data_IF_404135698942
#
_entry.id   IF_404135698942
#
_cell.length_a   1.000
_cell.length_b   1.000
_cell.length_c   1.000
_cell.angle_alpha   90.00
_cell.angle_beta   90.00
_cell.angle_gamma   90.00
#
_symmetry.space_group_name_H-M   'P 1'
#
loop_
_entity.id
_entity.type
_entity.pdbx_description
1 polymer ?
#
# COMPACT_ATOMS: atom_id res chain seq x y z
N UNK A 1 17.07 -19.80 18.39
CA UNK A 1 17.74 -18.51 17.45
C UNK A 1 16.84 -18.10 16.17
N UNK A 2 16.91 -16.92 16.13
CA UNK A 2 15.87 -16.42 15.04
C UNK A 2 16.77 -15.59 14.20
N UNK A 3 16.25 -15.29 12.93
CA UNK A 3 17.17 -14.80 12.69
C UNK A 3 16.40 -12.69 12.62
N UNK A 4 17.05 -11.44 13.21
CA UNK A 4 16.59 -11.09 13.74
C UNK A 4 16.90 -9.23 12.98
N UNK A 5 17.66 -9.62 12.40
CA UNK A 5 18.37 -8.62 11.39
C UNK A 5 18.75 -8.66 9.86
N UNK A 6 17.97 -7.52 9.45
CA UNK A 6 17.89 -7.82 7.94
C UNK A 6 19.68 -7.76 7.47
N UNK A 7 20.57 -7.38 7.69
CA UNK A 7 22.14 -7.55 7.57
C UNK A 7 22.76 -9.18 7.21
N UNK A 8 22.03 -9.98 8.24
CA UNK A 8 22.54 -11.52 8.71
C UNK A 8 21.09 -12.46 8.18
N UNK A 9 20.36 -11.95 7.62
CA UNK A 9 19.12 -13.29 7.00
C UNK A 9 19.93 -13.06 5.79
N UNK A 10 20.22 -14.37 4.80
CA UNK A 10 19.97 -14.45 3.48
C UNK A 10 18.60 -14.16 2.65
N UNK A 11 19.23 -13.00 1.14
CA UNK A 11 18.37 -12.62 0.61
C UNK A 11 17.25 -14.21 0.27
N UNK A 12 17.82 -15.55 0.11
CA UNK A 12 16.48 -16.33 -0.11
C UNK A 12 15.72 -16.69 1.28
N UNK A 13 16.64 -16.66 2.54
CA UNK A 13 15.30 -16.89 3.23
C UNK A 13 14.72 -15.40 3.54
N UNK A 14 15.28 -14.98 3.50
CA UNK A 14 13.83 -13.94 3.55
C UNK A 14 13.09 -13.43 2.93
N UNK A 15 12.96 -14.01 1.50
CA UNK A 15 11.66 -14.21 0.40
C UNK A 15 10.90 -14.91 0.78
N UNK A 16 11.17 -16.51 0.90
CA UNK A 16 10.72 -17.47 1.72
C UNK A 16 9.64 -16.91 3.16
N UNK A 17 10.60 -16.24 4.06
CA UNK A 17 9.63 -15.85 4.98
C UNK A 17 8.17 -14.11 4.56
N UNK A 18 9.10 -13.52 3.40
CA UNK A 18 8.23 -12.43 2.67
C UNK A 18 7.06 -12.84 2.50
N UNK A 19 7.15 -14.04 1.98
CA UNK A 19 5.92 -14.88 1.06
C UNK A 19 5.01 -15.87 1.96
N UNK A 20 5.64 -15.80 3.35
CA UNK A 20 4.34 -16.25 3.94
C UNK A 20 4.99 -17.56 4.88
N UNK A 21 6.45 -18.24 4.67
CA UNK A 21 7.18 -18.95 5.23
C UNK A 21 7.73 -18.71 6.54
N UNK A 22 7.34 -17.84 7.58
CA UNK A 22 7.67 -17.42 8.64
C UNK A 22 8.85 -18.29 9.79
N UNK A 23 8.70 -20.06 9.46
CA UNK A 23 9.61 -21.18 10.22
C UNK A 23 11.28 -20.81 9.33
N UNK A 24 11.14 -20.56 8.24
CA UNK A 24 12.20 -19.86 8.22
C UNK A 24 13.65 -19.15 8.82
N UNK A 25 12.40 -18.25 9.69
CA UNK A 25 13.37 -17.27 10.85
C UNK A 25 14.28 -18.05 11.33
N UNK A 26 13.60 -19.27 12.09
CA UNK A 26 14.48 -20.36 12.83
C UNK A 26 15.50 -20.81 12.61
N UNK A 27 16.77 -20.48 13.20
CA UNK A 27 18.26 -20.72 12.89
C UNK A 27 17.95 -21.57 13.80
N UNK A 28 17.58 -22.01 15.27
CA UNK A 28 18.03 -23.06 15.90
C UNK A 28 16.65 -23.00 17.40
N UNK A 29 16.21 -23.84 17.68
CA UNK A 29 15.57 -23.83 18.86
C UNK A 29 13.91 -24.02 18.43
N UNK A 30 13.16 -24.20 19.66
CA UNK A 30 11.42 -23.91 19.34
C UNK A 30 11.42 -22.65 19.46
N UNK A 31 9.96 -22.04 18.63
CA UNK A 31 9.66 -20.71 18.81
C UNK A 31 8.25 -20.85 17.91
N UNK A 32 7.14 -19.65 19.18
CA UNK A 32 6.05 -19.42 18.75
C UNK A 32 5.23 -19.09 17.46
N UNK A 33 4.27 -19.25 17.38
CA UNK A 33 3.74 -18.21 16.15
C UNK A 33 3.68 -17.21 16.12
N UNK A 34 3.75 -16.60 17.42
CA UNK A 34 3.38 -15.18 17.78
C UNK A 34 5.02 -14.55 17.42
N UNK A 35 5.65 -15.33 17.96
CA UNK A 35 7.16 -14.72 17.94
C UNK A 35 7.33 -14.19 16.72
N UNK A 36 7.38 -15.69 15.60
CA UNK A 36 7.92 -15.87 14.62
C UNK A 36 6.92 -14.74 13.47
N UNK A 37 5.60 -14.69 14.15
CA UNK A 37 4.50 -13.02 13.36
C UNK A 37 5.47 -12.01 13.81
N UNK A 38 6.03 -11.63 15.30
CA UNK A 38 6.29 -10.45 15.30
C UNK A 38 7.53 -10.00 14.67
N UNK A 39 8.59 -10.84 14.46
CA UNK A 39 10.16 -10.81 14.17
C UNK A 39 9.91 -10.64 12.37
N UNK A 40 9.07 -11.54 12.20
CA UNK A 40 8.86 -11.54 10.30
C UNK A 40 8.48 -10.08 10.28
N UNK A 41 7.00 -9.67 10.93
CA UNK A 41 6.58 -7.87 10.49
C UNK A 41 7.80 -6.94 10.56
N UNK A 42 8.91 -7.17 11.83
CA UNK A 42 9.86 -6.63 12.11
C UNK A 42 10.40 -6.50 10.42
N UNK A 43 11.34 -7.51 9.96
CA UNK A 43 11.64 -7.64 8.85
C UNK A 43 11.97 -7.15 7.73
N UNK A 44 10.32 -7.74 7.74
CA UNK A 44 9.63 -6.90 5.83
C UNK A 44 9.35 -5.46 6.28
N UNK A 45 8.80 -4.90 7.45
CA UNK A 45 9.00 -3.52 7.51
C UNK A 45 10.23 -2.85 7.47
N UNK A 46 11.33 -3.07 8.40
CA UNK A 46 12.70 -2.73 7.34
C UNK A 46 12.84 -2.83 6.06
N UNK A 47 13.21 -3.91 5.94
CA UNK A 47 13.40 -3.95 4.07
C UNK A 47 12.43 -3.17 3.03
N UNK A 48 11.19 -3.08 3.91
CA UNK A 48 10.06 -2.17 2.62
C UNK A 48 10.56 -0.70 2.80
N UNK A 49 10.44 0.03 4.42
CA UNK A 49 11.64 1.13 4.67
C UNK A 49 12.30 1.62 3.82
N UNK A 50 13.74 0.80 3.86
CA UNK A 50 14.41 0.72 2.92
C UNK A 50 14.40 1.11 1.72
N UNK A 51 13.74 -0.29 0.89
CA UNK A 51 13.72 0.27 -0.78
C UNK A 51 12.85 1.41 -0.61
N UNK A 52 12.45 2.73 0.23
CA UNK A 52 12.04 3.84 0.16
C UNK A 52 10.44 4.33 0.49
N UNK A 53 10.06 2.76 0.38
CA UNK A 53 8.41 3.18 0.62
C UNK A 53 7.31 3.54 -0.25
N UNK A 54 7.81 4.50 -0.81
CA UNK A 54 6.95 5.68 -1.82
C UNK A 54 5.68 4.97 -2.69
N UNK A 55 6.53 4.00 -3.54
CA UNK A 55 5.56 3.14 -3.94
C UNK A 55 4.72 2.59 -3.39
N UNK A 56 4.72 1.48 -1.80
CA UNK A 56 4.28 1.10 -1.04
C UNK A 56 3.09 1.95 -0.37
N UNK A 57 3.71 3.01 0.26
CA UNK A 57 2.99 4.26 0.96
C UNK A 57 1.69 4.60 -0.01
N UNK A 58 2.58 4.92 -1.31
CA UNK A 58 1.41 5.47 -2.43
C UNK A 58 0.52 4.45 -3.06
N UNK A 59 0.89 3.34 -2.62
CA UNK A 59 -0.45 2.35 -2.90
C UNK A 59 -1.15 2.18 -1.31
N UNK A 60 -0.52 1.72 -0.45
CA UNK A 60 -1.00 2.00 0.65
C UNK A 60 -2.44 3.07 1.25
N UNK A 61 -1.77 4.55 0.74
CA UNK A 61 -2.43 5.86 0.66
C UNK A 61 -3.45 5.50 -0.36
N UNK A 62 -2.98 5.06 -1.73
CA UNK A 62 -4.54 4.75 -2.56
C UNK A 62 -5.14 3.55 -2.26
N UNK A 63 -5.04 2.77 -1.65
CA UNK A 63 -5.96 2.15 -0.61
C UNK A 63 -6.71 2.50 0.19
N UNK A 64 -5.94 2.94 0.92
CA UNK A 64 -6.72 4.25 1.92
C UNK A 64 -7.78 5.27 1.56
N UNK A 65 -7.12 5.99 0.27
CA UNK A 65 -8.18 6.44 -0.47
C UNK A 65 -9.35 5.72 -1.13
N UNK A 66 -9.10 4.80 -1.88
CA UNK A 66 -10.55 3.81 -2.06
C UNK A 66 -10.91 3.40 -1.26
N UNK A 67 -10.59 2.97 0.22
CA UNK A 67 -11.57 3.13 1.56
C UNK A 67 -12.37 3.67 1.68
N UNK A 68 -11.69 5.32 1.78
CA UNK A 68 -12.04 6.39 2.10
C UNK A 68 -13.33 6.77 1.23
N UNK A 69 -13.31 6.18 -0.04
CA UNK A 69 -13.96 6.73 -1.26
C UNK A 69 -15.29 5.33 -0.95
N UNK A 70 -15.01 4.48 -0.57
CA UNK A 70 -16.27 3.32 -0.40
C UNK A 70 -16.55 3.44 0.80
N UNK A 71 -16.07 4.26 2.01
CA UNK A 71 -16.92 4.83 3.66
C UNK A 71 -17.99 6.19 3.04
N UNK A 72 -17.22 6.98 2.12
CA UNK A 72 -18.01 8.16 1.74
C UNK A 72 -19.37 7.38 1.26
N UNK A 73 -19.09 6.64 0.18
CA UNK A 73 -20.48 6.65 -0.62
C UNK A 73 -21.17 5.73 0.12
N UNK A 74 -20.81 4.76 0.84
CA UNK A 74 -21.75 4.25 1.81
C UNK A 74 -22.81 4.99 2.80
N UNK A 75 -21.88 5.77 3.32
CA UNK A 75 -22.21 7.03 4.19
C UNK A 75 -23.34 7.88 3.87
N UNK A 76 -22.89 8.57 2.72
CA UNK A 76 -24.04 9.34 1.55
C UNK A 76 -25.25 8.99 0.86
N UNK A 77 -25.42 7.06 0.54
CA UNK A 77 -26.40 6.18 1.04
C UNK A 77 -27.22 6.76 1.79
N UNK A 78 -26.79 6.41 3.17
CA UNK A 78 -27.50 6.31 4.45
C UNK A 78 -28.10 8.06 4.08
N UNK A 79 -27.54 8.61 4.41
CA UNK A 79 -27.61 10.14 4.21
C UNK A 79 -29.13 10.08 3.13
N UNK A 80 -28.62 9.91 2.01
CA UNK A 80 -30.15 9.49 0.92
C UNK A 80 -31.54 9.05 1.81
N UNK A 81 -31.24 8.35 2.43
CA UNK A 81 -32.28 7.02 3.41
C UNK A 81 -32.71 8.05 4.21
N UNK A 82 -31.71 8.65 4.80
CA UNK A 82 -32.55 9.99 6.18
C UNK A 82 -32.74 11.04 5.29
N UNK A 83 -32.77 11.36 4.49
CA UNK A 83 -33.61 12.43 3.54
C UNK A 83 -34.94 12.15 3.05
N UNK A 84 -34.98 10.79 2.36
CA UNK A 84 -36.25 10.71 2.21
C UNK A 84 -36.41 10.04 3.45
N UNK A 85 -36.73 9.88 4.58
CA UNK A 85 -37.47 9.58 5.97
C UNK A 85 -37.59 11.26 6.74
N UNK A 86 -37.47 11.79 5.73
CA UNK A 86 -36.75 13.22 6.29
C UNK A 86 -36.06 13.32 7.75
N UNK A 87 -35.49 12.62 8.22
CA UNK A 87 -34.40 12.71 9.22
C UNK A 87 -33.61 13.86 9.14
N UNK A 88 -33.58 14.93 9.01
CA UNK A 88 -32.63 16.20 8.85
C UNK A 88 -31.77 16.37 9.91
N UNK A 89 -31.86 16.16 11.02
CA UNK A 89 -30.73 16.34 12.35
C UNK A 89 -29.79 15.41 11.89
N UNK A 90 -29.79 14.47 11.62
CA UNK A 90 -29.02 13.11 11.26
C UNK A 90 -28.36 13.49 10.35
N UNK A 91 -29.04 13.56 9.01
CA UNK A 91 -28.30 13.83 7.56
C UNK A 91 -27.36 15.07 7.94
N UNK A 92 -27.81 16.21 8.34
CA UNK A 92 -27.15 17.44 9.10
C UNK A 92 -25.50 16.99 9.42
N UNK A 93 -25.97 16.39 10.83
CA UNK A 93 -24.98 15.60 11.66
C UNK A 93 -23.66 14.65 11.04
N UNK A 94 -23.87 13.68 10.39
CA UNK A 94 -23.23 13.05 9.01
C UNK A 94 -22.20 13.74 7.94
N UNK A 95 -22.92 14.83 7.39
CA UNK A 95 -22.30 15.71 7.13
C UNK A 95 -21.14 16.79 7.46
N UNK A 96 -21.62 17.09 9.06
CA UNK A 96 -20.27 17.69 9.53
C UNK A 96 -19.55 17.12 9.87
N UNK A 97 -19.42 15.39 10.18
CA UNK A 97 -18.10 14.81 10.40
C UNK A 97 -17.59 14.62 9.43
N UNK A 98 -18.12 15.19 7.69
CA UNK A 98 -16.74 14.86 6.76
C UNK A 98 -16.98 16.72 6.64
N UNK A 99 -16.97 17.01 7.65
CA UNK A 99 -16.93 18.60 7.53
C UNK A 99 -17.84 19.96 6.78
N UNK A 100 -18.63 19.29 6.71
CA UNK A 100 -19.61 20.60 5.92
C UNK A 100 -21.24 20.45 7.32
N UNK A 101 -20.95 21.51 7.71
CA UNK A 101 -21.87 21.81 8.82
C UNK A 101 -22.88 23.04 8.09
N UNK A 102 -24.36 22.35 8.34
CA UNK A 102 -26.09 22.67 7.93
C UNK A 102 -26.29 22.92 9.14
N UNK A 103 -27.52 23.67 9.22
CA UNK A 103 -28.78 23.77 9.82
C UNK A 103 -29.46 22.37 9.81
N UNK A 104 -30.29 21.45 9.89
CA UNK A 104 -31.11 20.71 9.83
C UNK A 104 -32.34 21.02 8.75
N UNK A 105 -32.87 22.79 8.96
CA UNK A 105 -33.53 23.21 8.06
C UNK A 105 -33.17 23.75 7.19
N UNK A 106 -31.96 23.32 6.26
CA UNK A 106 -31.13 23.55 5.07
C UNK A 106 -31.07 22.49 4.13
N UNK A 107 -32.64 21.90 3.87
CA UNK A 107 -32.34 21.04 3.36
C UNK A 107 -32.50 20.86 2.49
N UNK A 108 -32.62 21.99 1.68
CA UNK A 108 -31.89 21.93 -0.52
C UNK A 108 -30.41 21.63 -0.18
N UNK A 109 -29.43 22.23 0.40
CA UNK A 109 -28.22 22.42 1.14
C UNK A 109 -27.60 20.96 1.03
N UNK A 110 -28.31 20.42 2.31
CA UNK A 110 -28.14 19.20 2.66
C UNK A 110 -28.05 18.42 1.39
N UNK A 111 -29.48 18.23 0.76
CA UNK A 111 -29.41 17.49 -0.59
C UNK A 111 -28.50 17.35 -1.77
N UNK A 112 -27.99 18.65 -2.00
CA UNK A 112 -26.85 18.95 -3.23
C UNK A 112 -25.81 18.50 -2.55
N UNK A 113 -25.43 18.83 -1.35
CA UNK A 113 -23.97 18.17 -0.77
C UNK A 113 -24.03 16.68 -0.94
N UNK A 114 -24.78 15.71 -0.54
CA UNK A 114 -25.28 14.54 -0.56
C UNK A 114 -24.69 14.31 -1.44
N UNK A 115 -25.43 14.46 -2.27
CA UNK A 115 -25.38 14.02 -3.79
C UNK A 115 -24.04 14.39 -4.96
N UNK A 116 -23.52 15.61 -4.14
CA UNK A 116 -21.96 16.22 -4.59
C UNK A 116 -20.95 15.34 -4.41
N UNK A 117 -21.29 15.01 -3.10
CA UNK A 117 -19.82 13.91 -2.64
C UNK A 117 -20.13 12.45 -2.80
N UNK A 118 -21.42 12.12 -3.38
CA UNK A 118 -21.77 10.73 -3.68
C UNK A 118 -21.38 10.56 -4.94
N UNK A 119 -21.35 11.35 -5.63
CA UNK A 119 -20.99 11.66 -7.61
C UNK A 119 -19.56 11.85 -7.54
N UNK A 120 -18.99 12.66 -6.76
CA UNK A 120 -17.50 13.00 -7.08
C UNK A 120 -16.93 11.31 -6.43
N UNK A 121 -17.03 10.88 -5.48
CA UNK A 121 -16.71 9.56 -4.86
C UNK A 121 -16.92 8.86 -5.87
N UNK A 122 -18.33 8.34 -6.46
CA UNK A 122 -18.41 7.30 -7.42
C UNK A 122 -17.22 7.54 -8.91
N UNK A 123 -17.40 8.65 -8.85
CA UNK A 123 -16.14 8.71 -10.33
C UNK A 123 -14.85 8.49 -10.16
N UNK A 124 -14.51 9.46 -9.01
CA UNK A 124 -12.79 9.15 -8.35
C UNK A 124 -12.52 7.67 -8.39
N UNK A 125 -13.84 6.95 -7.69
CA UNK A 125 -13.24 5.41 -7.27
C UNK A 125 -13.11 4.76 -9.13
N UNK A 126 -13.81 5.11 -9.84
CA UNK A 126 -14.13 4.62 -11.19
C UNK A 126 -12.82 4.59 -12.11
N UNK A 127 -12.62 5.86 -12.25
CA UNK A 127 -11.28 6.85 -12.27
C UNK A 127 -10.34 5.58 -12.00
N UNK A 128 -10.15 5.60 -10.77
CA UNK A 128 -9.20 4.57 -10.13
C UNK A 128 -9.06 3.12 -11.12
N UNK A 129 -10.07 2.30 -10.49
CA UNK A 129 -10.28 0.90 -11.50
C UNK A 129 -10.19 1.15 -12.64
N UNK A 130 -10.49 2.32 -13.68
CA UNK A 130 -9.90 2.10 -14.76
C UNK A 130 -8.92 2.44 -15.44
N UNK A 131 -7.73 3.11 -14.36
CA UNK A 131 -6.83 3.53 -14.70
C UNK A 131 -5.63 1.72 -14.47
N UNK A 132 -6.02 1.05 -13.26
CA UNK A 132 -6.08 -0.24 -13.20
C UNK A 132 -6.79 -1.24 -13.82
N UNK A 133 -6.44 -1.40 -15.41
CA UNK A 133 -6.25 -2.02 -15.79
C UNK A 133 -5.56 -3.88 -15.75
N UNK A 134 -5.83 -5.00 -15.40
CA UNK A 134 -5.71 -5.98 -14.14
C UNK A 134 -3.99 -6.71 -14.72
N UNK A 135 -3.22 -5.42 -15.20
CA UNK A 135 -1.91 -6.28 -14.08
C UNK A 135 -2.31 -6.13 -13.01
N UNK A 136 -2.53 -7.39 -12.24
CA UNK A 136 -2.51 -8.10 -10.97
C UNK A 136 -1.81 -7.04 -10.16
N UNK A 137 -2.76 -6.76 -8.86
CA UNK A 137 -1.72 -6.37 -7.80
C UNK A 137 -0.69 -6.96 -7.79
N UNK A 138 0.45 -6.73 -7.89
CA UNK A 138 1.22 -7.92 -8.17
C UNK A 138 1.92 -8.38 -6.65
N UNK A 139 1.02 -9.29 -6.25
CA UNK A 139 1.06 -9.84 -4.72
C UNK A 139 2.44 -10.02 -4.51
N UNK A 140 3.86 -9.74 -3.89
CA UNK A 140 5.01 -9.83 -4.20
C UNK A 140 5.19 -11.21 -3.84
N UNK A 141 5.20 -12.43 -4.99
CA UNK A 141 5.55 -13.42 -4.24
C UNK A 141 6.75 -13.81 -5.01
N UNK A 142 7.15 -14.91 -5.01
CA UNK A 142 8.36 -15.49 -5.75
C UNK A 142 9.03 -14.74 -7.33
N UNK A 143 7.43 -14.71 -7.65
CA UNK A 143 8.42 -14.40 -9.32
C UNK A 143 8.63 -13.02 -9.25
N UNK A 144 7.99 -12.18 -8.44
CA UNK A 144 8.59 -10.57 -8.56
C UNK A 144 10.00 -10.36 -8.19
N UNK A 145 9.82 -11.26 -6.74
CA UNK A 145 11.47 -11.08 -6.28
C UNK A 145 12.96 -11.76 -7.69
N UNK A 146 12.09 -12.58 -8.62
CA UNK A 146 12.97 -13.12 -9.46
C UNK A 146 12.91 -12.42 -10.57
N UNK A 147 12.06 -10.69 -10.69
CA UNK A 147 11.84 -10.31 -11.98
C UNK A 147 12.68 -9.33 -11.59
N UNK A 148 12.58 -8.80 -10.62
CA UNK A 148 13.22 -7.71 -9.67
C UNK A 148 14.94 -7.87 -9.86
N UNK A 149 15.08 -8.98 -9.31
CA UNK A 149 16.66 -9.17 -9.12
C UNK A 149 17.25 -9.30 -10.43
N UNK A 150 16.75 -10.03 -11.47
CA UNK A 150 17.11 -9.89 -12.81
C UNK A 150 17.57 -8.01 -13.28
N UNK A 151 16.63 -7.47 -13.12
CA UNK A 151 16.05 -5.97 -13.15
C UNK A 151 17.39 -5.35 -12.42
N UNK A 152 18.00 -5.60 -11.58
CA UNK A 152 18.97 -5.19 -10.66
C UNK A 152 20.27 -4.88 -11.20
N UNK A 153 20.05 -6.90 -11.66
CA UNK A 153 21.72 -7.68 -12.26
C UNK A 153 21.54 -6.90 -13.42
N UNK A 154 21.01 -6.59 -14.36
CA UNK A 154 20.77 -5.94 -15.80
C UNK A 154 21.49 -4.29 -15.70
N UNK A 155 21.00 -4.14 -14.99
CA UNK A 155 21.29 -2.18 -14.19
C UNK A 155 22.95 -2.32 -14.27
N UNK A 156 23.16 -2.87 -12.51
CA UNK A 156 24.90 -2.73 -12.33
C UNK A 156 25.66 -3.88 -13.27
N UNK A 157 25.06 -4.64 -14.20
CA UNK A 157 25.79 -5.76 -14.87
C UNK A 157 27.01 -7.05 -14.11
N UNK A 158 26.02 -7.23 -12.78
CA UNK A 158 26.50 -8.02 -12.06
C UNK A 158 25.90 -9.50 -12.05
N UNK A 159 26.24 -10.08 -11.10
CA UNK A 159 25.26 -11.85 -10.61
C UNK A 159 24.62 -11.17 -9.27
N UNK A 160 24.04 -11.57 -8.62
CA UNK A 160 23.37 -11.72 -7.34
C UNK A 160 22.99 -13.35 -6.89
N UNK A 161 23.67 -13.70 -6.34
CA UNK A 161 23.60 -14.93 -5.51
C UNK A 161 22.84 -14.83 -4.42
N UNK A 162 21.41 -15.26 -4.42
CA UNK A 162 20.61 -15.24 -3.16
C UNK A 162 20.70 -15.72 -1.99
N UNK A 163 21.38 -16.66 -2.17
CA UNK A 163 22.06 -17.31 -0.92
C UNK A 163 23.41 -16.51 0.06
N UNK A 164 24.08 -16.06 -1.13
CA UNK A 164 25.02 -15.18 -0.45
C UNK A 164 24.95 -13.95 -0.21
N UNK A 165 24.06 -12.75 -0.65
CA UNK A 165 23.61 -11.79 -0.16
C UNK A 165 22.57 -11.43 0.91
N UNK A 166 22.94 -10.42 1.56
CA UNK A 166 21.85 -10.10 2.64
C UNK A 166 20.44 -9.21 1.99
N UNK A 167 19.59 -9.52 2.84
CA UNK A 167 18.28 -9.19 2.05
C UNK A 167 18.42 -7.14 2.31
N UNK A 168 19.62 -7.18 3.29
CA UNK A 168 19.72 -5.94 3.33
C UNK A 168 20.32 -4.78 2.56
N UNK A 169 21.53 -5.77 2.30
CA UNK A 169 22.16 -5.26 0.60
C UNK A 169 21.42 -5.00 -0.27
N UNK A 170 20.58 -6.14 -0.54
CA UNK A 170 19.81 -6.38 -1.92
C UNK A 170 19.15 -5.24 -1.98
N UNK A 171 18.68 -4.74 -0.76
CA UNK A 171 17.10 -3.49 -0.60
C UNK A 171 17.77 -2.23 -0.44
N UNK A 172 19.38 -2.33 -0.72
CA UNK A 172 19.85 -0.82 -0.67
C UNK A 172 20.08 -1.09 -2.21
N UNK A 173 20.65 -1.73 -2.96
CA UNK A 173 20.82 -2.43 -4.58
C UNK A 173 19.32 -1.89 -5.56
N UNK A 174 18.25 -1.67 -5.00
CA UNK A 174 17.09 -1.92 -5.18
C UNK A 174 16.47 -0.28 -5.52
N UNK A 175 16.82 0.05 -3.87
CA UNK A 175 16.83 1.54 -3.88
C UNK A 175 17.43 2.34 -4.18
N UNK A 176 18.87 2.33 -4.67
CA UNK A 176 19.62 2.67 -5.78
C UNK A 176 19.47 3.07 -6.98
N UNK A 177 18.99 1.69 -7.21
CA UNK A 177 18.55 1.96 -8.96
C UNK A 177 17.26 2.48 -9.27
N UNK A 178 16.72 2.51 -7.92
CA UNK A 178 15.11 3.34 -8.90
C UNK A 178 15.46 4.83 -7.86
N UNK A 179 16.16 5.01 -7.88
CA UNK A 179 16.54 6.63 -7.34
C UNK A 179 17.42 7.20 -8.74
N UNK A 180 18.56 6.15 -9.21
CA UNK A 180 19.01 6.38 -10.88
C UNK A 180 17.92 6.49 -11.64
N UNK A 181 17.01 5.40 -11.98
CA UNK A 181 16.33 5.46 -13.12
C UNK A 181 15.30 6.87 -12.87
N UNK A 182 14.78 7.16 -11.84
CA UNK A 182 14.13 8.45 -11.41
C UNK A 182 14.69 9.82 -11.86
N UNK A 183 16.10 9.56 -11.93
CA UNK A 183 16.74 10.61 -11.49
C UNK A 183 17.12 11.07 -13.65
N UNK A 184 17.47 10.54 -13.85
CA UNK A 184 17.51 9.81 -15.36
C UNK A 184 16.54 10.29 -16.21
N UNK A 185 15.10 9.80 -15.74
CA UNK A 185 13.98 11.07 -16.41
C UNK A 185 13.71 11.90 -15.96
N UNK A 186 13.91 12.44 -15.15
CA UNK A 186 13.42 14.16 -14.85
C UNK A 186 14.92 14.64 -15.65
N UNK A 187 15.96 14.47 -16.10
CA UNK A 187 16.42 14.87 -16.82
C UNK A 187 16.23 14.78 -18.46
N UNK A 188 15.36 13.49 -18.96
CA UNK A 188 14.93 14.01 -19.76
C UNK A 188 13.89 14.79 -20.70
N UNK A 189 13.33 14.68 -19.37
CA UNK A 189 12.09 15.90 -19.22
C UNK A 189 12.27 17.59 -19.27
N UNK A 190 13.47 17.71 -19.43
CA UNK A 190 13.77 19.18 -19.49
C UNK A 190 15.28 19.39 -20.71
N UNK A 191 15.27 18.53 -21.53
CA UNK A 191 14.80 18.63 -23.27
C UNK A 191 14.14 18.82 -24.35
#
# INVERSE_FOLDING_TARGET
MLYTDLDKIPLDTFIDVFTGDKSKLIIEGDHSEEELSEQSEKLITEYVEIIGGASFLSEMSQRNNIINLHIKIECMKGVEIMIKNKDWADAAHILSEFGFSYFPSEHDKIRKKAASILSMSKYMLERINTKEKPESASKMDKNYFVRERVAVMSHYGMQIRKNEISAKEYAFMVKRMCEEIKSMGKSLKKK
#
